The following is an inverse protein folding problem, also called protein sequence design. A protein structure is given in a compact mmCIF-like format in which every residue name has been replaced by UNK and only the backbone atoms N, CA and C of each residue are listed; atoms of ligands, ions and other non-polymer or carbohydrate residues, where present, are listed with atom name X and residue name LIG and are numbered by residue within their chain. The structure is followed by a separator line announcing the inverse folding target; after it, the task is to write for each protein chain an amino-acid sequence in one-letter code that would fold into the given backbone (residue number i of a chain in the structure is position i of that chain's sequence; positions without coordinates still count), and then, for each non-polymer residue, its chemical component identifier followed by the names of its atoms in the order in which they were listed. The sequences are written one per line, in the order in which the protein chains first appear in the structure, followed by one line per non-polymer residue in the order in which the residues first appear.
data_IF_870948771480
#
_entry.id   IF_870948771480
#
_cell.length_a   1.000
_cell.length_b   1.000
_cell.length_c   1.000
_cell.angle_alpha   90.00
_cell.angle_beta   90.00
_cell.angle_gamma   90.00
#
_symmetry.space_group_name_H-M   'P 1'
#
loop_
_entity.id
_entity.type
_entity.pdbx_description
1 polymer ?
#
# COMPACT_ATOMS: atom_id res chain seq x y z
N UNK A 1 -50.61 -0.51 -30.67
CA UNK A 1 -49.33 -0.51 -30.28
C UNK A 1 -48.48 -0.62 -31.87
N UNK A 2 -47.80 0.60 -32.03
CA UNK A 2 -46.36 0.76 -32.93
C UNK A 2 -45.22 1.41 -32.58
N UNK A 3 -44.61 1.10 -33.22
CA UNK A 3 -42.92 0.96 -33.43
C UNK A 3 -41.91 1.33 -32.12
N UNK A 4 -40.82 0.77 -32.65
CA UNK A 4 -39.41 1.41 -32.24
C UNK A 4 -38.65 1.19 -33.62
N UNK A 5 -38.54 2.37 -34.10
CA UNK A 5 -37.24 3.17 -33.79
C UNK A 5 -35.55 2.32 -34.54
N UNK A 6 -35.19 2.83 -35.45
CA UNK A 6 -34.16 2.98 -35.93
C UNK A 6 -33.56 3.76 -35.84
N UNK A 7 -32.40 3.82 -35.14
CA UNK A 7 -30.99 3.48 -34.95
C UNK A 7 -29.86 3.53 -34.84
N UNK A 8 -29.36 3.53 -36.05
CA UNK A 8 -28.26 3.00 -37.02
C UNK A 8 -27.47 4.07 -36.93
N UNK A 9 -26.40 4.70 -35.93
CA UNK A 9 -25.42 5.12 -36.28
C UNK A 9 -24.72 5.70 -37.49
N UNK A 10 -24.77 7.05 -37.67
CA UNK A 10 -23.62 7.94 -38.47
C UNK A 10 -22.50 7.01 -38.13
N UNK A 11 -21.42 7.12 -39.12
CA UNK A 11 -20.03 7.55 -39.08
C UNK A 11 -19.40 7.25 -40.35
N UNK A 12 -18.70 8.06 -41.29
CA UNK A 12 -18.25 8.23 -42.50
C UNK A 12 -17.22 7.46 -43.45
N UNK A 13 -17.84 6.98 -44.57
CA UNK A 13 -17.45 6.84 -45.64
C UNK A 13 -16.04 7.86 -45.85
N UNK A 14 -14.66 7.54 -45.80
CA UNK A 14 -13.85 8.33 -45.76
C UNK A 14 -13.35 8.51 -47.46
N UNK A 15 -13.73 9.30 -47.98
CA UNK A 15 -13.39 9.53 -49.26
C UNK A 15 -11.65 9.48 -49.44
N UNK A 16 -11.71 8.31 -50.31
CA UNK A 16 -10.43 8.29 -50.84
C UNK A 16 -10.73 8.35 -52.68
N UNK A 17 -10.51 9.79 -53.42
CA UNK A 17 -10.95 9.44 -54.66
C UNK A 17 -10.09 9.09 -55.64
N UNK A 18 -10.43 8.03 -56.52
CA UNK A 18 -10.06 8.49 -57.96
C UNK A 18 -10.63 7.68 -58.54
N UNK A 19 -12.41 7.39 -59.23
CA UNK A 19 -12.58 7.14 -60.68
C UNK A 19 -14.30 7.10 -60.68
N UNK A 20 -14.96 7.35 -61.49
CA UNK A 20 -16.57 7.10 -61.91
C UNK A 20 -16.56 6.09 -62.74
N UNK A 21 -17.22 4.68 -62.16
CA UNK A 21 -18.15 4.01 -63.28
C UNK A 21 -19.54 3.79 -62.35
N UNK A 22 -20.24 3.94 -63.17
CA UNK A 22 -22.06 4.53 -62.93
C UNK A 22 -22.75 3.11 -61.73
N UNK A 23 -23.45 3.50 -60.65
CA UNK A 23 -24.35 2.55 -60.30
C UNK A 23 -25.38 2.24 -61.62
N UNK A 24 -25.47 0.66 -61.90
CA UNK A 24 -26.67 0.66 -62.86
C UNK A 24 -27.50 -0.39 -61.64
N UNK A 25 -27.90 -0.35 -60.86
CA UNK A 25 -28.98 -0.80 -60.48
C UNK A 25 -29.72 -1.86 -61.25
N UNK A 26 -29.68 -2.75 -60.93
CA UNK A 26 -30.62 -4.17 -61.98
C UNK A 26 -30.98 -4.69 -60.69
N UNK A 27 -31.82 -4.94 -59.96
CA UNK A 27 -32.50 -6.07 -59.14
C UNK A 27 -33.07 -6.75 -60.37
N UNK A 28 -32.40 -7.78 -60.37
CA UNK A 28 -33.18 -8.99 -61.46
C UNK A 28 -33.28 -9.93 -60.55
N UNK A 29 -34.51 -10.54 -60.25
CA UNK A 29 -35.34 -11.20 -59.88
C UNK A 29 -34.99 -13.16 -60.16
N UNK A 30 -34.86 -13.56 -59.07
CA UNK A 30 -35.35 -15.13 -58.83
C UNK A 30 -34.54 -15.61 -59.36
N UNK A 31 -33.38 -16.54 -59.17
CA UNK A 31 -32.74 -17.39 -59.49
C UNK A 31 -32.11 -17.97 -58.73
N UNK A 32 -31.98 -19.25 -58.33
CA UNK A 32 -31.12 -20.12 -57.52
C UNK A 32 -30.16 -19.98 -57.89
N UNK A 33 -29.03 -18.76 -57.27
CA UNK A 33 -27.70 -18.79 -57.26
C UNK A 33 -26.94 -20.07 -57.31
N UNK A 34 -25.85 -20.77 -58.06
CA UNK A 34 -25.27 -21.59 -57.52
C UNK A 34 -23.98 -21.38 -56.53
N UNK A 35 -23.97 -21.24 -55.79
CA UNK A 35 -22.76 -20.96 -54.43
C UNK A 35 -21.39 -21.33 -55.05
N UNK A 36 -21.10 -19.68 -55.67
CA UNK A 36 -19.70 -19.95 -56.12
C UNK A 36 -18.73 -20.29 -55.44
N UNK A 37 -17.47 -20.38 -55.97
CA UNK A 37 -16.61 -21.01 -54.83
C UNK A 37 -15.82 -19.37 -54.22
N UNK A 38 -16.43 -18.11 -54.41
CA UNK A 38 -16.32 -17.12 -54.18
C UNK A 38 -16.30 -16.62 -52.81
N UNK A 39 -17.99 -17.11 -52.77
CA UNK A 39 -19.19 -17.51 -51.52
C UNK A 39 -18.43 -18.54 -50.37
N UNK A 40 -17.79 -19.06 -50.63
CA UNK A 40 -17.23 -20.19 -49.84
C UNK A 40 -15.71 -19.69 -49.05
N UNK A 41 -15.03 -19.05 -50.15
CA UNK A 41 -13.86 -17.78 -49.51
C UNK A 41 -13.98 -17.09 -48.51
N UNK A 42 -15.45 -16.27 -49.01
CA UNK A 42 -15.74 -15.44 -47.88
C UNK A 42 -16.12 -15.93 -46.68
N UNK A 43 -16.48 -17.24 -46.28
CA UNK A 43 -17.25 -17.72 -45.04
C UNK A 43 -15.81 -18.06 -44.58
N UNK A 44 -14.63 -18.84 -45.39
CA UNK A 44 -13.64 -19.33 -44.91
C UNK A 44 -12.81 -17.98 -43.95
N UNK A 45 -13.00 -16.67 -44.70
CA UNK A 45 -12.31 -15.03 -44.15
C UNK A 45 -12.77 -15.03 -43.13
N UNK A 46 -14.48 -15.04 -43.13
CA UNK A 46 -15.06 -14.67 -41.96
C UNK A 46 -14.78 -15.88 -40.24
N UNK A 47 -14.91 -16.92 -40.55
CA UNK A 47 -14.20 -17.93 -40.08
C UNK A 47 -12.98 -17.04 -39.14
N UNK A 48 -11.80 -17.52 -39.93
CA UNK A 48 -10.70 -17.63 -39.52
C UNK A 48 -10.17 -16.06 -39.04
N UNK A 49 -11.14 -14.49 -39.49
CA UNK A 49 -11.36 -13.20 -38.60
C UNK A 49 -12.05 -13.57 -37.16
N UNK A 50 -12.97 -14.58 -37.12
CA UNK A 50 -13.65 -14.40 -35.82
C UNK A 50 -12.45 -15.57 -34.69
N UNK A 51 -11.89 -16.59 -35.17
CA UNK A 51 -10.91 -17.28 -34.91
C UNK A 51 -9.98 -16.25 -34.10
N UNK A 52 -9.31 -15.86 -35.06
CA UNK A 52 -8.20 -14.99 -34.80
C UNK A 52 -8.98 -13.54 -33.40
N UNK A 53 -9.75 -12.92 -33.56
CA UNK A 53 -10.28 -12.36 -32.52
C UNK A 53 -10.58 -12.95 -31.43
N UNK A 54 -11.14 -14.00 -31.18
CA UNK A 54 -11.02 -15.00 -30.16
C UNK A 54 -9.94 -15.67 -29.41
N UNK A 55 -8.93 -15.67 -30.17
CA UNK A 55 -7.61 -16.11 -30.02
C UNK A 55 -6.97 -15.03 -29.23
N UNK A 56 -7.38 -13.91 -29.87
CA UNK A 56 -6.30 -12.31 -29.53
C UNK A 56 -7.06 -12.12 -27.85
N UNK A 57 -8.20 -12.46 -28.03
CA UNK A 57 -9.18 -11.98 -26.70
C UNK A 57 -8.60 -13.15 -25.42
N UNK A 58 -8.41 -14.30 -25.91
CA UNK A 58 -7.56 -15.50 -24.84
C UNK A 58 -6.73 -15.01 -24.59
N UNK A 59 -5.80 -15.10 -25.13
CA UNK A 59 -4.24 -14.49 -24.85
C UNK A 59 -4.08 -13.03 -24.19
N UNK A 60 -4.92 -11.70 -24.69
CA UNK A 60 -5.15 -10.92 -24.04
C UNK A 60 -5.85 -11.16 -22.36
N UNK A 61 -6.27 -11.87 -21.97
CA UNK A 61 -7.20 -12.37 -20.81
C UNK A 61 -6.13 -13.13 -19.73
N UNK A 62 -5.39 -13.98 -20.68
CA UNK A 62 -4.49 -14.94 -19.85
C UNK A 62 -3.47 -14.38 -19.62
N UNK A 63 -2.34 -12.79 -20.42
CA UNK A 63 -1.71 -12.03 -20.15
C UNK A 63 -1.73 -11.25 -19.03
N UNK A 64 -3.33 -10.77 -18.86
CA UNK A 64 -3.86 -9.78 -18.14
C UNK A 64 -3.76 -10.67 -16.62
N UNK A 65 -4.44 -11.72 -16.59
CA UNK A 65 -4.62 -12.83 -15.39
C UNK A 65 -2.86 -12.99 -15.10
N UNK A 66 -1.83 -13.19 -15.52
CA UNK A 66 -0.66 -12.88 -15.55
C UNK A 66 -0.14 -12.15 -15.31
N UNK A 67 -0.10 -10.76 -15.82
CA UNK A 67 0.21 -9.78 -14.88
C UNK A 67 -0.39 -9.18 -13.28
N UNK A 68 -1.82 -9.24 -13.56
CA UNK A 68 -2.26 -9.26 -12.24
C UNK A 68 -1.35 -9.91 -11.19
N UNK A 69 -1.65 -11.39 -11.17
CA UNK A 69 -0.34 -12.06 -9.94
C UNK A 69 0.42 -11.50 -9.51
N UNK A 70 1.49 -11.20 -11.12
CA UNK A 70 2.81 -10.28 -11.01
C UNK A 70 2.89 -9.20 -10.04
N UNK A 71 1.70 -8.35 -10.68
CA UNK A 71 1.85 -7.35 -9.79
C UNK A 71 1.05 -7.49 -8.05
N UNK A 72 0.18 -8.36 -7.86
CA UNK A 72 -0.14 -8.78 -6.53
C UNK A 72 1.34 -9.22 -5.79
N UNK A 73 1.92 -10.15 -6.46
CA UNK A 73 3.29 -10.54 -5.58
C UNK A 73 4.14 -9.67 -5.21
N UNK A 74 4.79 -8.89 -6.28
CA UNK A 74 5.03 -7.42 -6.10
C UNK A 74 4.15 -6.08 -5.15
N UNK A 75 3.63 -6.16 -4.87
CA UNK A 75 2.64 -5.45 -3.87
C UNK A 75 2.64 -5.87 -2.37
N UNK A 76 2.77 -7.24 -2.23
CA UNK A 76 2.97 -8.09 -0.65
C UNK A 76 4.47 -8.04 -0.65
N UNK A 77 5.29 -8.23 -1.83
CA UNK A 77 6.74 -7.76 -1.25
C UNK A 77 6.89 -6.56 -0.80
N UNK A 78 6.42 -5.79 -1.26
CA UNK A 78 6.93 -3.87 -1.25
C UNK A 78 6.50 -4.04 0.21
N UNK A 79 4.70 -4.05 0.68
CA UNK A 79 4.66 -4.00 1.44
C UNK A 79 5.34 -5.35 3.31
N UNK A 80 5.56 -6.03 2.78
CA UNK A 80 6.67 -7.08 3.75
C UNK A 80 7.61 -6.03 4.07
N UNK A 81 8.38 -5.44 3.26
CA UNK A 81 9.92 -4.73 3.44
C UNK A 81 9.55 -3.76 3.88
N UNK A 82 8.63 -2.78 3.52
CA UNK A 82 8.00 -1.75 4.58
C UNK A 82 7.59 -1.92 5.91
N UNK A 83 6.86 -2.94 6.04
CA UNK A 83 6.36 -3.92 7.58
C UNK A 83 7.40 -4.06 8.76
N UNK A 84 8.67 -4.82 7.81
CA UNK A 84 9.66 -4.91 8.67
C UNK A 84 10.81 -3.69 8.71
N UNK A 85 10.65 -3.12 7.96
CA UNK A 85 11.19 -1.91 8.72
C UNK A 85 10.55 -1.06 9.60
N UNK A 86 9.45 -1.13 9.88
CA UNK A 86 8.35 -0.16 10.77
C UNK A 86 8.36 -1.05 11.41
N UNK A 87 8.44 -2.26 12.06
CA UNK A 87 8.81 -2.96 12.60
C UNK A 87 10.24 -2.75 13.74
N UNK A 88 10.94 -3.05 12.78
CA UNK A 88 12.80 -2.68 13.38
C UNK A 88 13.02 -0.96 13.76
N UNK A 89 12.51 -0.14 13.17
CA UNK A 89 12.34 1.14 14.18
C UNK A 89 11.73 1.55 15.18
N UNK A 90 10.71 0.61 15.33
CA UNK A 90 9.65 0.19 17.11
C UNK A 90 10.69 0.16 17.57
N UNK A 91 11.12 -1.38 17.30
CA UNK A 91 12.35 -2.14 18.20
C UNK A 91 13.33 -1.23 18.99
N UNK A 92 13.62 -0.55 17.20
CA UNK A 92 15.40 0.15 18.28
C UNK A 92 14.37 1.62 18.69
N UNK A 93 12.96 2.01 19.12
CA UNK A 93 12.63 3.10 19.62
C UNK A 93 12.12 2.72 21.23
N UNK A 94 11.62 1.18 21.30
CA UNK A 94 11.20 1.10 22.49
C UNK A 94 12.27 0.36 22.94
N UNK A 95 13.60 -0.39 22.67
CA UNK A 95 14.73 -0.45 23.39
C UNK A 95 15.44 1.01 23.72
N UNK A 96 15.46 1.78 22.62
CA UNK A 96 15.99 2.92 23.44
C UNK A 96 15.63 3.65 24.48
N UNK A 97 14.20 3.76 24.89
CA UNK A 97 13.02 3.73 26.16
C UNK A 97 13.60 3.23 27.18
N UNK A 98 13.35 1.62 26.79
CA UNK A 98 13.45 0.67 27.92
C UNK A 98 14.91 1.17 28.35
N UNK A 99 16.22 1.45 27.61
CA UNK A 99 17.02 1.85 28.60
C UNK A 99 17.50 3.53 29.21
N UNK A 100 16.72 4.21 28.99
CA UNK A 100 16.78 5.32 29.35
C UNK A 100 15.47 5.26 30.99
N UNK A 101 14.64 4.49 30.90
CA UNK A 101 13.69 4.07 31.89
C UNK A 101 14.89 3.23 33.15
N UNK A 102 15.43 2.35 32.53
CA UNK A 102 16.10 1.75 33.30
C UNK A 102 17.08 1.82 34.18
N UNK A 103 18.15 3.30 33.15
CA UNK A 103 19.24 4.33 33.54
C UNK A 103 18.92 5.52 34.47
N UNK A 104 17.55 6.20 34.36
CA UNK A 104 16.89 7.21 35.07
C UNK A 104 16.19 7.15 36.42
N UNK A 105 17.11 6.40 37.17
CA UNK A 105 16.55 5.82 38.39
C UNK A 105 17.00 6.81 39.57
N UNK A 106 17.96 7.69 39.57
CA UNK A 106 18.59 8.97 40.47
C UNK A 106 18.13 10.00 40.00
N UNK A 107 17.99 11.06 40.41
CA UNK A 107 18.21 12.45 40.36
C UNK A 107 19.77 12.86 39.62
N UNK A 108 20.66 11.48 40.57
CA UNK A 108 22.46 12.15 39.73
C UNK A 108 22.23 11.81 38.83
N UNK A 109 21.57 10.72 38.12
CA UNK A 109 21.55 10.22 37.02
C UNK A 109 21.31 11.04 35.57
N UNK A 110 20.26 11.94 35.98
CA UNK A 110 19.01 12.47 35.27
C UNK A 110 20.31 14.10 35.19
N UNK A 111 20.38 14.12 36.07
CA UNK A 111 21.77 15.51 35.95
C UNK A 111 23.06 15.32 34.96
N UNK A 112 23.95 13.77 35.27
CA UNK A 112 24.48 13.35 34.47
C UNK A 112 24.10 13.05 33.24
N UNK A 113 22.78 13.13 32.57
CA UNK A 113 22.90 12.55 31.29
C UNK A 113 22.60 13.91 31.04
N UNK A 114 21.97 14.68 31.20
CA UNK A 114 21.68 15.81 30.99
C UNK A 114 22.83 16.92 30.87
N UNK A 115 23.83 16.95 31.55
CA UNK A 115 24.82 17.54 31.00
C UNK A 115 25.69 16.86 30.16
N UNK A 116 25.86 15.88 29.36
CA UNK A 116 26.79 15.01 28.53
C UNK A 116 25.33 15.43 27.19
N UNK A 117 24.60 16.01 27.28
CA UNK A 117 24.09 15.99 25.97
C UNK A 117 24.00 15.62 24.69
N UNK A 118 24.05 14.03 25.05
CA UNK A 118 23.52 13.64 23.85
C UNK A 118 22.61 12.82 23.54
N UNK A 119 21.96 12.64 24.88
CA UNK A 119 20.68 11.48 24.03
C UNK A 119 19.50 12.44 23.61
N UNK A 120 18.95 13.82 24.01
CA UNK A 120 18.33 14.18 23.25
C UNK A 120 17.94 14.17 21.69
N UNK A 121 19.06 14.68 21.30
CA UNK A 121 19.12 14.83 19.67
C UNK A 121 18.87 13.72 19.02
N UNK A 122 19.15 12.20 19.92
CA UNK A 122 18.55 10.67 19.43
C UNK A 122 17.22 10.63 19.57
N UNK A 123 16.77 10.73 20.36
CA UNK A 123 15.42 10.75 20.66
C UNK A 123 14.48 11.35 19.76
N UNK A 124 15.23 12.97 19.58
CA UNK A 124 14.44 13.39 18.89
C UNK A 124 14.80 12.91 16.94
N UNK A 125 15.51 12.04 16.59
CA UNK A 125 15.66 11.63 15.48
C UNK A 125 14.71 10.45 15.37
N UNK A 126 14.59 9.50 16.80
CA UNK A 126 13.45 8.42 16.56
C UNK A 126 12.13 8.87 16.36
N UNK A 127 11.89 9.93 17.05
CA UNK A 127 10.44 10.71 17.24
C UNK A 127 10.22 11.21 15.56
N UNK A 128 11.61 11.87 14.68
CA UNK A 128 11.12 12.44 13.50
C UNK A 128 10.87 10.81 12.47
N UNK A 129 11.51 10.04 13.28
CA UNK A 129 11.50 8.78 12.05
C UNK A 129 10.31 8.24 12.31
N UNK A 130 9.84 8.01 13.70
CA UNK A 130 8.20 7.49 13.63
C UNK A 130 7.44 8.19 12.84
N UNK A 131 7.69 9.79 13.39
CA UNK A 131 6.65 10.84 12.31
C UNK A 131 6.53 10.63 10.57
N UNK A 132 7.68 10.30 10.42
CA UNK A 132 8.08 9.90 8.81
C UNK A 132 7.20 9.14 8.14
N UNK A 133 7.16 8.21 8.68
CA UNK A 133 6.53 6.68 8.73
C UNK A 133 4.94 7.17 7.92
N UNK A 134 4.85 6.98 6.21
CA UNK A 134 3.95 7.29 5.55
C UNK A 134 2.93 5.76 5.75
N UNK A 135 1.97 6.50 6.45
CA UNK A 135 0.84 5.90 7.02
C UNK A 135 -0.44 5.34 5.86
N UNK A 136 -0.10 5.99 4.92
CA UNK A 136 -1.18 5.90 3.42
C UNK A 136 -0.76 4.47 3.50
N UNK A 137 0.66 4.08 3.16
CA UNK A 137 1.16 2.67 2.67
C UNK A 137 1.00 1.55 3.46
N UNK A 138 0.58 1.84 4.69
CA UNK A 138 0.52 0.79 5.38
C UNK A 138 -0.59 -0.06 5.78
N UNK A 139 -0.45 -1.55 5.98
CA UNK A 139 -2.02 -2.07 6.13
C UNK A 139 -2.76 -1.84 7.37
N UNK A 140 -3.83 -1.36 6.91
CA UNK A 140 -5.05 -0.54 8.60
C UNK A 140 -4.91 -1.65 9.78
N UNK A 141 -4.29 -2.32 10.15
CA UNK A 141 -4.08 -3.36 11.24
C UNK A 141 -2.95 -2.45 11.74
N UNK A 142 -2.15 -2.19 11.31
CA UNK A 142 -0.83 -1.53 11.67
C UNK A 142 -0.86 0.15 11.90
N UNK A 143 -1.38 0.29 10.83
CA UNK A 143 -1.98 1.88 11.05
C UNK A 143 -2.16 2.48 12.36
N UNK A 144 -3.12 2.18 12.91
CA UNK A 144 -3.06 2.74 14.39
C UNK A 144 -2.33 2.43 15.09
N UNK A 145 -2.12 1.29 15.33
CA UNK A 145 -0.38 1.14 16.35
C UNK A 145 0.93 1.51 16.05
N UNK A 146 1.16 2.08 15.01
CA UNK A 146 2.01 2.92 14.59
C UNK A 146 2.17 4.00 14.74
N UNK A 147 0.66 4.24 14.84
CA UNK A 147 0.12 6.25 15.21
C UNK A 147 0.34 6.21 16.63
N UNK A 148 -0.19 5.39 17.52
CA UNK A 148 -0.32 5.17 19.13
C UNK A 148 1.07 4.73 19.53
N UNK A 149 2.26 4.59 18.75
CA UNK A 149 3.49 4.43 19.48
C UNK A 149 4.08 5.77 19.07
N UNK A 150 3.71 6.17 17.74
CA UNK A 150 4.27 7.54 18.09
C UNK A 150 4.10 8.71 18.62
N UNK A 151 2.57 8.48 19.34
CA UNK A 151 2.38 9.34 19.77
C UNK A 151 2.95 9.40 21.40
N UNK A 152 3.14 8.06 21.78
CA UNK A 152 3.64 7.41 22.91
C UNK A 152 5.08 8.03 23.26
N UNK A 153 5.77 7.80 21.75
CA UNK A 153 7.14 8.05 22.24
C UNK A 153 7.25 9.45 22.06
N UNK A 154 6.23 10.45 22.08
CA UNK A 154 6.31 11.64 21.72
C UNK A 154 5.94 12.54 23.24
N UNK A 155 5.30 11.44 23.99
CA UNK A 155 5.16 11.86 25.26
C UNK A 155 6.20 11.30 26.08
N UNK A 156 7.24 10.30 25.65
CA UNK A 156 8.26 10.18 27.25
C UNK A 156 9.23 10.95 26.25
N UNK A 157 9.15 11.49 25.27
CA UNK A 157 10.66 12.23 25.09
C UNK A 157 9.57 14.32 25.76
N UNK A 158 8.72 14.06 25.47
CA UNK A 158 8.31 15.30 26.89
C UNK A 158 8.64 14.86 28.42
N UNK A 159 8.03 14.11 28.33
CA UNK A 159 8.75 13.32 29.86
C UNK A 159 9.70 13.72 30.45
N UNK A 160 10.56 13.24 29.46
CA UNK A 160 12.21 13.10 29.60
C UNK A 160 12.99 14.68 29.39
N UNK A 161 12.06 15.26 29.15
CA UNK A 161 12.89 16.99 28.35
C UNK A 161 12.11 17.21 29.40
N UNK A 162 10.98 17.50 30.47
CA UNK A 162 10.99 18.25 31.64
C UNK A 162 11.64 17.89 32.80
N UNK A 163 12.04 16.32 32.91
CA UNK A 163 13.05 15.50 33.71
C UNK A 163 14.29 16.50 33.80
N UNK A 164 14.62 16.45 32.44
CA UNK A 164 16.04 16.96 32.24
C UNK A 164 15.98 18.62 32.31
N UNK A 165 14.83 19.61 32.45
CA UNK A 165 14.68 20.72 32.53
C UNK A 165 14.37 21.10 34.28
N UNK A 166 14.00 20.04 34.53
CA UNK A 166 13.73 20.45 35.93
C UNK A 166 14.93 19.42 37.00
N UNK A 167 15.50 18.94 36.90
CA UNK A 167 16.52 17.66 36.96
C UNK A 167 17.31 18.64 38.95
N UNK A 168 17.80 19.82 38.71
CA UNK A 168 18.10 20.35 39.74
C UNK A 168 17.47 20.63 40.53
N UNK A 169 15.83 20.69 40.71
CA UNK A 169 15.07 21.26 41.81
C UNK A 169 14.36 19.76 41.95
N UNK A 170 14.11 19.01 41.31
CA UNK A 170 13.31 17.78 41.60
C UNK A 170 13.63 17.20 42.92
N UNK A 171 13.19 16.72 43.83
CA UNK A 171 11.93 15.84 45.11
C UNK A 171 12.14 14.93 45.09
N UNK A 172 12.15 14.19 45.52
CA UNK A 172 12.07 12.74 45.64
C UNK A 172 10.80 12.19 45.55
N UNK A 173 9.62 13.49 45.72
CA UNK A 173 8.36 13.18 45.12
C UNK A 173 8.08 13.19 43.57
N UNK A 174 8.62 13.98 42.85
CA UNK A 174 8.77 14.00 41.42
C UNK A 174 9.31 13.17 40.55
N UNK A 175 10.96 13.03 41.44
CA UNK A 175 11.12 11.74 41.07
C UNK A 175 10.62 10.21 40.92
N UNK A 176 9.71 10.16 41.74
CA UNK A 176 8.53 9.10 42.16
C UNK A 176 7.68 9.10 40.77
N UNK A 177 7.14 10.71 40.87
CA UNK A 177 6.06 10.66 39.86
C UNK A 177 6.61 10.16 38.32
N UNK A 178 7.73 11.05 37.84
CA UNK A 178 8.64 10.42 36.68
C UNK A 178 8.94 9.16 36.64
N UNK A 179 9.66 8.46 37.72
CA UNK A 179 9.23 6.95 37.34
C UNK A 179 8.39 6.20 37.21
N UNK A 180 6.95 6.94 38.10
CA UNK A 180 5.57 5.88 37.34
C UNK A 180 5.00 6.23 36.04
N UNK A 181 6.07 7.95 35.24
CA UNK A 181 4.95 8.48 33.79
C UNK A 181 6.14 7.52 32.98
N UNK A 182 7.35 7.10 33.20
CA UNK A 182 8.56 6.75 32.34
C UNK A 182 7.65 5.06 32.39
N UNK A 183 7.49 3.99 33.59
CA UNK A 183 7.09 2.88 33.43
C UNK A 183 5.76 2.72 32.92
N UNK A 184 4.63 3.58 33.26
CA UNK A 184 3.54 3.66 32.73
C UNK A 184 3.58 3.91 31.10
N UNK A 185 4.27 4.62 30.24
CA UNK A 185 4.82 4.41 28.60
C UNK A 185 5.37 3.42 28.59
N UNK A 186 6.45 2.86 29.19
CA UNK A 186 7.19 1.34 28.53
C UNK A 186 6.21 0.26 28.43
N UNK A 187 5.35 0.53 29.81
CA UNK A 187 4.18 -0.65 29.39
C UNK A 187 3.59 -0.62 28.38
N UNK A 188 3.09 0.42 27.77
CA UNK A 188 1.85 0.78 26.89
C UNK A 188 2.64 0.42 25.58
N UNK A 189 4.44 1.16 25.58
CA UNK A 189 4.65 1.00 24.10
C UNK A 189 5.17 -0.55 23.82
N UNK A 190 5.50 -1.41 24.86
CA UNK A 190 5.62 -2.86 25.01
C UNK A 190 4.91 -3.46 24.36
N UNK A 191 3.00 -3.33 24.86
CA UNK A 191 2.11 -3.64 24.30
C UNK A 191 1.56 -3.78 23.05
N UNK A 192 2.13 -2.25 23.00
CA UNK A 192 1.75 -2.06 21.04
C UNK A 192 2.96 -2.50 20.42
N UNK A 193 4.53 -2.68 21.31
CA UNK A 193 5.31 -3.95 20.10
C UNK A 193 5.30 -5.07 19.90
N UNK A 194 4.30 -5.71 20.94
CA UNK A 194 3.80 -7.40 20.61
C UNK A 194 2.88 -7.36 19.83
N UNK A 195 1.75 -6.42 19.75
CA UNK A 195 1.10 -6.19 18.90
C UNK A 195 1.45 -5.88 17.53
N UNK A 196 2.25 -4.93 17.32
CA UNK A 196 3.48 -5.06 15.71
C UNK A 196 3.42 -6.28 15.48
N UNK A 197 4.20 -7.02 16.03
CA UNK A 197 5.10 -8.27 15.95
C UNK A 197 4.45 -9.27 15.63
N UNK A 198 3.17 -9.60 16.48
CA UNK A 198 2.06 -10.28 16.19
C UNK A 198 1.56 -10.25 15.03
N UNK A 199 1.09 -9.16 14.33
CA UNK A 199 0.46 -8.90 13.18
C UNK A 199 1.67 -8.91 12.12
N UNK A 200 3.15 -9.10 12.31
CA UNK A 200 4.01 -8.88 11.55
C UNK A 200 4.02 -10.25 10.76
N UNK A 201 3.75 -11.22 12.32
CA UNK A 201 4.03 -12.30 12.36
C UNK A 201 2.65 -13.36 10.98
N UNK A 202 1.77 -12.77 11.36
CA UNK A 202 0.39 -13.49 10.92
C UNK A 202 0.48 -12.73 9.46
N UNK A 203 1.32 -12.35 9.08
CA UNK A 203 1.34 -11.62 7.88
C UNK A 203 2.44 -12.25 6.95
N UNK A 204 3.05 -13.53 8.28
CA UNK A 204 4.44 -13.95 7.16
C UNK A 204 4.05 -15.27 7.13
N UNK A 205 3.01 -15.65 7.99
CA UNK A 205 2.30 -16.99 7.51
C UNK A 205 1.42 -17.41 6.58
N UNK A 206 0.95 -16.33 6.25
CA UNK A 206 0.08 -16.37 5.00
C UNK A 206 0.78 -16.78 3.65
N UNK A 207 1.93 -16.78 3.63
CA UNK A 207 3.17 -17.32 2.46
C UNK A 207 3.24 -18.71 2.49
N UNK A 208 3.17 -19.18 3.51
CA UNK A 208 2.92 -20.93 3.00
C UNK A 208 1.16 -21.38 2.59
N UNK A 209 0.36 -20.55 2.27
CA UNK A 209 -0.97 -21.34 1.44
C UNK A 209 -1.30 -20.87 0.19
N UNK A 210 -0.31 -20.09 -0.17
CA UNK A 210 -0.26 -19.09 -1.72
C UNK A 210 1.24 -19.60 -2.83
#
# INVERSE_FOLDING_TARGET
MRKPLLLLYWMPCVALGQNPVPLACTVAERGFLPVTPADWAGWGLVAVTFITVAGGFGTAVWAARKTAHEELRRRVRRDRERLLTVVKIIELAVGRQDYLTETLTTQQEIIAKKDAYEVMPEILGYERTLNSIDISRLPSKIVQVTLVMAANFTKFRIVLQNAFESADAMDEGALQEFREDMEGIRNEMHGLKYNILDVARTASEFKDEF
#
